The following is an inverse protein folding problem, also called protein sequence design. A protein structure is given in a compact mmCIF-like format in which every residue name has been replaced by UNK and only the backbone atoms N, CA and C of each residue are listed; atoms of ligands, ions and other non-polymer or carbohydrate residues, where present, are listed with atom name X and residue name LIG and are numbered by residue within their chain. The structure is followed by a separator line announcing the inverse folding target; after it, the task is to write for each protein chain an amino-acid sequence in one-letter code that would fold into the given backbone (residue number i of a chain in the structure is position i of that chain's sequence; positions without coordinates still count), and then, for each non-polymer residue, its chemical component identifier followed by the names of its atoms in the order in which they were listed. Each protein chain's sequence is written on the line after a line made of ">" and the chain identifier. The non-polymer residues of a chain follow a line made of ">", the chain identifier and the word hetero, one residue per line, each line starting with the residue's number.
data_IF_474165669230
#
_entry.id   IF_474165669230
#
_cell.length_a   1.000
_cell.length_b   1.000
_cell.length_c   1.000
_cell.angle_alpha   90.00
_cell.angle_beta   90.00
_cell.angle_gamma   90.00
#
_symmetry.space_group_name_H-M   'P 1'
#
loop_
_entity.id
_entity.type
_entity.pdbx_description
1 polymer ?
#
# COMPACT_ATOMS: atom_id res chain seq x y z
N UNK A 1 11.50 21.23 21.30
CA UNK A 1 11.89 20.89 19.99
C UNK A 1 10.80 21.72 19.12
N UNK A 2 11.19 22.82 18.28
CA UNK A 2 10.24 23.04 17.08
C UNK A 2 9.40 22.22 16.23
N UNK A 3 8.23 23.07 15.50
CA UNK A 3 7.64 22.02 14.70
C UNK A 3 9.03 21.49 13.53
N UNK A 4 9.71 22.30 12.70
CA UNK A 4 10.94 21.35 11.91
C UNK A 4 12.11 20.61 12.78
N UNK A 5 12.21 21.17 13.75
CA UNK A 5 13.07 19.80 14.32
C UNK A 5 12.23 18.56 14.43
N UNK A 6 11.20 18.73 15.07
CA UNK A 6 10.24 17.52 15.31
C UNK A 6 9.96 16.88 13.78
N UNK A 7 10.07 17.29 13.03
CA UNK A 7 9.41 16.84 11.53
C UNK A 7 10.95 16.22 10.92
N UNK A 8 11.42 17.15 11.23
CA UNK A 8 13.28 16.38 10.53
C UNK A 8 13.33 15.19 11.60
N UNK A 9 13.80 15.39 12.63
CA UNK A 9 14.05 13.91 13.34
C UNK A 9 12.94 12.65 13.33
N UNK A 10 11.57 13.04 13.01
CA UNK A 10 10.54 11.58 12.56
C UNK A 10 10.83 11.53 11.07
N UNK A 11 11.58 12.09 9.89
CA UNK A 11 11.93 11.98 9.23
C UNK A 11 10.41 12.54 7.98
N UNK A 12 9.32 13.19 8.57
CA UNK A 12 8.09 13.73 8.08
C UNK A 12 8.48 15.28 7.91
N UNK A 13 7.22 15.83 7.37
CA UNK A 13 7.00 17.35 6.99
C UNK A 13 6.21 18.04 8.37
N UNK A 14 6.86 19.05 8.24
CA UNK A 14 5.92 20.17 9.44
C UNK A 14 4.39 20.40 8.93
N UNK A 15 4.27 20.11 7.48
CA UNK A 15 2.68 19.99 7.27
C UNK A 15 2.16 18.64 7.61
N UNK A 16 2.92 17.44 7.71
CA UNK A 16 2.27 16.11 8.24
C UNK A 16 1.85 16.27 9.51
N UNK A 17 3.03 17.27 10.49
CA UNK A 17 2.82 17.31 12.12
C UNK A 17 1.71 17.88 12.25
N UNK A 18 1.41 18.76 11.28
CA UNK A 18 0.21 20.05 11.90
C UNK A 18 -0.76 18.99 11.42
N UNK A 19 -1.01 18.23 10.37
CA UNK A 19 -1.94 17.34 9.91
C UNK A 19 -2.48 16.51 11.27
N UNK A 20 -1.33 15.89 11.85
CA UNK A 20 -1.42 14.91 13.13
C UNK A 20 -2.12 15.88 13.83
N UNK A 21 -1.63 17.16 14.62
CA UNK A 21 -1.42 17.32 15.78
C UNK A 21 -3.68 18.05 15.83
N UNK A 22 -3.98 18.54 14.27
CA UNK A 22 -5.61 18.69 13.47
C UNK A 22 -6.06 17.52 13.78
N UNK A 23 -5.66 16.56 13.95
CA UNK A 23 -6.39 14.81 14.13
C UNK A 23 -6.47 14.39 15.62
N UNK A 24 -6.17 15.36 16.46
CA UNK A 24 -5.69 15.49 17.98
C UNK A 24 -4.28 14.45 18.55
N UNK A 25 -3.84 13.26 17.53
CA UNK A 25 -2.92 12.80 17.40
C UNK A 25 -1.60 12.98 18.04
N UNK A 26 -1.40 14.18 17.57
CA UNK A 26 -0.27 15.01 18.75
C UNK A 26 -0.83 16.01 19.35
N UNK A 27 -0.06 16.45 20.19
CA UNK A 27 -0.47 17.82 21.23
C UNK A 27 -0.28 18.98 20.71
N UNK A 28 -0.66 20.12 20.90
CA UNK A 28 -0.19 21.69 20.21
C UNK A 28 0.48 22.27 21.08
N UNK A 29 0.95 21.86 22.04
CA UNK A 29 1.44 22.34 23.37
C UNK A 29 2.32 24.03 22.94
N UNK A 30 2.05 25.28 23.17
CA UNK A 30 2.60 26.10 23.54
C UNK A 30 3.72 26.76 24.17
N UNK A 31 4.55 27.34 23.90
CA UNK A 31 5.53 27.88 24.73
C UNK A 31 4.86 29.23 25.51
N UNK A 32 5.70 30.09 26.62
CA UNK A 32 5.13 31.23 27.40
C UNK A 32 4.81 32.62 26.18
N UNK A 33 6.05 32.33 24.76
CA UNK A 33 5.93 33.19 23.58
C UNK A 33 5.09 32.82 22.41
N UNK A 34 4.15 31.64 22.84
CA UNK A 34 2.98 31.80 21.58
C UNK A 34 3.30 30.38 20.95
N UNK A 35 4.67 30.42 20.97
CA UNK A 35 5.30 28.97 19.72
C UNK A 35 4.69 27.85 20.38
N UNK A 36 4.40 27.07 18.93
CA UNK A 36 4.76 25.30 19.75
C UNK A 36 5.91 24.85 19.90
N UNK A 37 5.91 24.04 20.56
CA UNK A 37 6.71 22.95 21.40
C UNK A 37 6.71 21.57 21.62
N UNK A 38 7.14 20.97 21.52
CA UNK A 38 7.47 19.51 21.11
C UNK A 38 8.48 18.85 22.19
N UNK A 39 8.25 17.37 22.64
CA UNK A 39 9.46 16.78 23.20
C UNK A 39 9.28 15.57 22.83
N UNK A 40 10.54 14.76 23.82
CA UNK A 40 10.80 12.91 23.37
C UNK A 40 9.55 12.49 23.17
N UNK A 41 8.39 12.72 23.94
CA UNK A 41 7.39 11.97 24.07
C UNK A 41 6.47 11.88 22.74
N UNK A 42 6.04 13.39 22.14
CA UNK A 42 5.61 13.69 21.10
C UNK A 42 6.77 13.19 20.10
N UNK A 43 7.54 12.93 19.66
CA UNK A 43 8.68 12.22 19.20
C UNK A 43 8.32 10.80 18.75
N UNK A 44 8.58 10.24 19.80
CA UNK A 44 7.81 9.00 20.00
C UNK A 44 6.48 8.68 19.46
N UNK A 45 5.89 9.03 19.59
CA UNK A 45 4.06 9.07 19.06
C UNK A 45 3.91 9.56 17.67
N UNK A 46 4.92 10.28 17.00
CA UNK A 46 4.76 10.98 15.43
C UNK A 46 5.88 9.88 14.90
N UNK A 47 6.65 8.78 15.70
CA UNK A 47 7.60 7.91 14.79
C UNK A 47 6.56 6.69 14.82
N UNK A 48 5.93 6.60 15.62
CA UNK A 48 4.76 4.96 15.81
C UNK A 48 3.21 5.47 14.61
N UNK A 49 3.39 6.49 14.61
CA UNK A 49 2.07 7.22 13.34
C UNK A 49 2.66 6.99 12.24
N UNK A 50 4.20 7.16 11.84
CA UNK A 50 4.86 6.91 10.42
C UNK A 50 4.85 5.26 10.69
N UNK A 51 5.76 4.63 11.68
CA UNK A 51 5.42 3.41 11.01
C UNK A 51 4.48 2.54 10.58
N UNK A 52 3.04 3.01 11.60
CA UNK A 52 2.04 2.23 11.14
C UNK A 52 1.26 2.86 9.78
N UNK A 53 1.90 3.83 9.34
CA UNK A 53 1.34 4.34 8.01
C UNK A 53 1.87 3.75 7.02
N UNK A 54 3.57 3.39 7.09
CA UNK A 54 4.35 2.89 6.06
C UNK A 54 3.76 1.30 6.18
N UNK A 55 2.75 1.19 7.11
CA UNK A 55 2.43 -0.57 7.12
C UNK A 55 1.28 -0.57 6.21
N UNK A 56 0.72 0.28 5.46
CA UNK A 56 -0.48 0.44 5.10
C UNK A 56 -1.75 0.64 6.19
N UNK A 57 -1.75 1.22 7.34
CA UNK A 57 -2.48 1.61 7.94
C UNK A 57 -3.22 3.06 7.88
N UNK A 58 -4.49 3.11 7.86
CA UNK A 58 -4.76 4.87 7.76
C UNK A 58 -4.52 5.54 8.82
N UNK A 59 -4.55 6.44 9.02
CA UNK A 59 -4.18 7.30 10.17
C UNK A 59 -5.09 7.24 11.20
N UNK A 60 -6.68 6.99 11.11
CA UNK A 60 -7.52 7.15 12.43
C UNK A 60 -7.22 5.66 13.04
N UNK A 61 -7.12 5.03 12.31
CA UNK A 61 -6.23 2.89 12.85
C UNK A 61 -5.33 3.09 13.93
N UNK A 62 -4.36 4.75 13.57
CA UNK A 62 -3.27 4.41 14.52
C UNK A 62 -3.58 5.50 16.46
N UNK A 63 -4.82 5.61 16.03
CA UNK A 63 -5.38 5.91 17.29
C UNK A 63 -5.14 5.09 18.81
N UNK A 64 -5.01 3.98 18.45
CA UNK A 64 -5.12 3.61 19.93
C UNK A 64 -3.75 3.14 19.79
N UNK A 65 -2.82 3.06 19.17
CA UNK A 65 -1.31 2.96 19.51
C UNK A 65 -0.73 3.91 20.34
N UNK A 66 -1.06 5.42 19.53
CA UNK A 66 -1.34 6.61 20.12
C UNK A 66 -1.25 6.89 21.93
N UNK A 67 -2.72 6.53 21.89
CA UNK A 67 -3.23 6.32 23.20
C UNK A 67 -2.41 5.37 24.16
N UNK A 68 -1.93 4.21 24.17
CA UNK A 68 -1.81 3.36 24.40
C UNK A 68 0.04 4.01 24.99
N UNK A 69 0.34 4.66 23.88
CA UNK A 69 2.05 5.53 24.57
C UNK A 69 1.76 6.58 25.29
N UNK A 70 0.19 7.48 25.44
CA UNK A 70 0.00 8.19 26.07
C UNK A 70 -0.13 8.22 27.24
N UNK A 71 -0.55 6.94 27.70
CA UNK A 71 -1.18 6.22 28.78
C UNK A 71 -0.12 5.41 29.54
N UNK A 72 1.60 5.81 28.87
CA UNK A 72 3.07 5.45 29.65
C UNK A 72 3.20 4.26 29.69
N UNK A 73 2.60 3.17 28.28
CA UNK A 73 3.48 2.22 28.18
C UNK A 73 4.23 2.19 27.29
N UNK A 74 5.60 1.47 27.45
CA UNK A 74 6.54 0.99 26.82
C UNK A 74 6.51 1.37 25.07
N UNK A 75 5.48 0.59 24.33
CA UNK A 75 5.28 0.35 23.36
C UNK A 75 3.86 1.13 22.97
N UNK A 76 3.83 1.59 21.96
CA UNK A 76 2.35 1.74 21.12
C UNK A 76 0.97 0.49 21.08
N UNK A 77 1.93 -0.71 20.80
CA UNK A 77 0.62 -2.11 20.98
C UNK A 77 1.06 -3.05 22.16
N UNK A 78 0.96 -2.17 23.41
CA UNK A 78 0.90 -3.16 24.27
C UNK A 78 -0.46 -2.69 25.27
N UNK A 79 -1.33 -2.13 24.17
CA UNK A 79 -2.88 -2.32 24.69
C UNK A 79 -3.31 -3.18 24.19
N UNK A 80 -4.80 -3.70 24.36
CA UNK A 80 -5.61 -4.59 24.18
C UNK A 80 -6.26 -4.29 22.93
N UNK A 81 -6.55 -2.47 22.93
CA UNK A 81 -7.12 -2.00 21.55
C UNK A 81 -6.09 -1.76 20.65
N UNK A 82 -4.88 -1.67 20.35
CA UNK A 82 -3.74 -1.62 19.37
C UNK A 82 -3.83 -3.08 18.75
N UNK A 83 -3.42 -3.91 19.88
CA UNK A 83 -3.69 -5.32 19.42
C UNK A 83 -4.61 -5.78 18.76
N UNK A 84 -6.51 -5.10 19.13
CA UNK A 84 -6.97 -5.49 18.06
C UNK A 84 -7.12 -4.59 16.77
N UNK A 85 -7.16 -3.83 16.52
CA UNK A 85 -6.46 -3.30 15.40
C UNK A 85 -5.33 -4.08 14.04
N UNK A 86 -4.50 -4.56 15.22
CA UNK A 86 -3.63 -5.60 13.80
C UNK A 86 -4.18 -6.71 13.51
N UNK A 87 -5.24 -6.99 14.67
CA UNK A 87 -5.57 -8.90 14.23
C UNK A 87 -7.06 -8.01 12.97
N UNK A 88 -7.64 -7.09 13.26
CA UNK A 88 -8.67 -6.78 11.82
C UNK A 88 -7.97 -6.13 10.89
N UNK A 89 -7.01 -5.69 10.63
CA UNK A 89 -5.94 -5.39 9.36
C UNK A 89 -5.11 -7.03 9.02
N UNK A 90 -5.00 -7.88 9.74
CA UNK A 90 -5.08 -8.98 9.28
C UNK A 90 -5.98 -9.99 8.28
N UNK A 91 -7.16 -9.72 9.56
CA UNK A 91 -8.56 -10.37 8.63
C UNK A 91 -8.82 -9.71 7.23
N UNK A 92 -8.71 -8.38 7.19
CA UNK A 92 -9.23 -7.26 6.05
C UNK A 92 -8.00 -7.77 4.73
N UNK A 93 -6.23 -8.42 5.13
CA UNK A 93 -5.49 -8.24 4.35
C UNK A 93 -5.86 -9.67 3.52
N UNK A 94 -6.12 -10.97 4.63
CA UNK A 94 -6.45 -12.13 4.40
C UNK A 94 -7.68 -12.44 3.60
N UNK A 95 -8.79 -11.22 3.43
CA UNK A 95 -9.63 -11.59 2.67
C UNK A 95 -9.35 -10.54 1.71
N UNK A 96 -8.11 -9.56 0.99
CA UNK A 96 -8.01 -9.19 0.02
C UNK A 96 -7.23 -10.10 -0.46
N UNK A 97 -6.30 -11.02 -0.27
CA UNK A 97 -5.22 -11.80 -0.61
C UNK A 97 -6.30 -13.07 -1.18
N UNK A 98 -7.77 -13.98 -0.84
CA UNK A 98 -8.74 -14.67 -0.90
C UNK A 98 -9.29 -14.28 -2.36
N UNK A 99 -9.93 -12.76 -2.79
CA UNK A 99 -10.11 -12.37 -3.41
C UNK A 99 -9.20 -12.37 -5.00
N UNK A 100 -7.74 -11.29 -4.68
CA UNK A 100 -7.11 -11.34 -5.94
C UNK A 100 -6.45 -13.17 -6.11
N UNK A 101 -6.77 -14.06 -4.96
CA UNK A 101 -5.74 -15.80 -5.75
C UNK A 101 -7.12 -15.88 -6.28
N UNK A 102 -9.01 -15.63 -6.28
CA UNK A 102 -10.25 -16.30 -6.88
C UNK A 102 -9.80 -15.61 -8.75
N UNK A 103 -9.33 -13.88 -8.34
CA UNK A 103 -9.08 -13.71 -9.82
C UNK A 103 -8.49 -14.16 -10.75
N UNK A 104 -7.13 -14.25 -10.06
CA UNK A 104 -5.93 -14.65 -10.52
C UNK A 104 -6.45 -15.97 -11.38
N UNK A 105 -6.92 -16.90 -10.41
CA UNK A 105 -7.49 -18.65 -10.73
C UNK A 105 -8.22 -18.00 -12.29
N UNK A 106 -9.45 -17.44 -12.20
CA UNK A 106 -10.32 -17.35 -13.60
C UNK A 106 -9.48 -16.76 -14.67
N UNK A 107 -8.43 -15.62 -14.44
CA UNK A 107 -7.45 -15.44 -15.61
C UNK A 107 -6.65 -16.58 -16.10
N UNK A 108 -6.01 -17.15 -15.21
CA UNK A 108 -5.49 -18.30 -15.12
C UNK A 108 -6.05 -19.19 -16.35
N UNK A 109 -7.76 -19.38 -16.08
CA UNK A 109 -8.32 -20.47 -16.76
C UNK A 109 -8.82 -19.82 -17.82
N UNK A 110 -8.91 -18.44 -18.39
CA UNK A 110 -9.01 -18.01 -19.04
C UNK A 110 -8.07 -18.30 -20.20
N UNK A 111 -6.87 -18.23 -20.14
CA UNK A 111 -5.63 -17.92 -20.58
C UNK A 111 -5.69 -19.54 -21.24
N UNK A 112 -5.76 -20.13 -20.12
CA UNK A 112 -5.15 -21.77 -20.62
C UNK A 112 -6.74 -22.16 -21.89
N UNK A 113 -7.87 -21.59 -21.83
CA UNK A 113 -9.01 -22.07 -22.86
C UNK A 113 -8.11 -21.59 -23.74
N UNK A 114 -7.97 -20.19 -24.07
CA UNK A 114 -7.27 -19.23 -25.29
C UNK A 114 -6.05 -19.92 -25.93
N UNK A 115 -5.14 -20.72 -25.28
CA UNK A 115 -3.96 -21.17 -25.71
C UNK A 115 -4.79 -22.44 -26.45
N UNK A 116 -5.49 -23.47 -26.01
CA UNK A 116 -5.80 -24.33 -26.14
C UNK A 116 -6.68 -24.62 -27.68
N UNK A 117 -7.77 -23.35 -27.46
CA UNK A 117 -8.38 -23.01 -29.03
C UNK A 117 -6.99 -22.42 -29.95
N UNK A 118 -6.19 -21.40 -29.73
CA UNK A 118 -5.16 -21.20 -30.63
C UNK A 118 -4.63 -22.52 -30.73
N UNK A 119 -4.28 -23.29 -30.03
CA UNK A 119 -3.63 -24.54 -30.93
C UNK A 119 -4.22 -25.93 -31.46
N UNK A 120 -5.73 -25.39 -31.53
CA UNK A 120 -6.56 -26.27 -32.17
C UNK A 120 -6.38 -25.44 -33.64
N UNK A 121 -6.83 -24.42 -34.06
CA UNK A 121 -6.86 -23.15 -34.81
C UNK A 121 -5.34 -23.96 -35.68
N UNK A 122 -4.54 -23.46 -35.15
CA UNK A 122 -2.80 -24.23 -36.06
C UNK A 122 -2.69 -25.38 -36.22
N UNK A 123 -3.46 -26.50 -35.87
CA UNK A 123 -3.48 -27.91 -36.22
C UNK A 123 -4.45 -28.15 -37.35
N UNK A 124 -5.54 -27.25 -37.17
CA UNK A 124 -6.46 -27.56 -38.35
C UNK A 124 -5.86 -26.84 -39.33
N UNK A 125 -5.30 -25.60 -39.42
CA UNK A 125 -4.66 -24.92 -40.34
C UNK A 125 -3.01 -25.90 -41.23
N UNK A 126 -2.45 -27.20 -40.69
CA UNK A 126 -1.67 -27.73 -40.57
C UNK A 126 -2.36 -28.77 -41.58
N UNK A 127 -3.79 -28.82 -41.70
CA UNK A 127 -4.70 -29.34 -42.75
C UNK A 127 -4.46 -29.53 -44.27
N UNK A 128 -3.70 -30.16 -45.30
CA UNK A 128 -3.52 -29.55 -46.87
C UNK A 128 -4.62 -28.83 -47.08
N UNK A 129 -4.66 -27.77 -47.54
CA UNK A 129 -5.56 -26.16 -48.17
C UNK A 129 -6.28 -25.66 -47.99
N UNK A 130 -6.39 -24.84 -46.31
CA UNK A 130 -6.64 -24.08 -45.90
C UNK A 130 -6.08 -22.82 -45.35
N UNK A 131 -6.30 -21.16 -46.18
CA UNK A 131 -5.49 -20.35 -45.70
C UNK A 131 -5.44 -19.82 -44.21
N UNK A 132 -3.82 -19.38 -44.28
CA UNK A 132 -4.22 -19.37 -42.42
C UNK A 132 -4.39 -18.00 -41.42
N UNK A 133 -5.18 -18.69 -40.67
CA UNK A 133 -5.55 -17.51 -40.09
C UNK A 133 -4.85 -16.40 -39.39
N UNK A 134 -4.64 -15.27 -40.18
CA UNK A 134 -4.42 -13.83 -39.75
C UNK A 134 -5.16 -12.97 -38.76
N UNK A 135 -4.54 -13.21 -37.56
CA UNK A 135 -4.91 -11.50 -36.84
C UNK A 135 -4.62 -10.30 -37.56
N UNK A 136 -6.02 -9.72 -38.00
CA UNK A 136 -6.06 -8.16 -38.58
C UNK A 136 -5.64 -6.88 -37.36
N UNK A 137 -5.01 -7.61 -36.29
CA UNK A 137 -4.14 -6.55 -35.11
C UNK A 137 -2.47 -6.84 -34.94
N UNK A 138 -2.10 -7.77 -36.01
CA UNK A 138 -0.54 -7.54 -36.26
C UNK A 138 -0.36 -6.02 -36.61
N UNK A 139 0.38 -5.23 -36.30
CA UNK A 139 0.77 -3.99 -36.90
C UNK A 139 1.40 -4.05 -38.17
N UNK A 140 0.98 -4.14 -39.42
CA UNK A 140 1.70 -4.61 -40.92
C UNK A 140 3.03 -3.38 -40.80
N UNK A 141 4.07 -4.15 -40.20
CA UNK A 141 5.74 -3.60 -40.64
C UNK A 141 6.69 -4.03 -39.36
N UNK A 142 7.14 -5.21 -39.29
CA UNK A 142 8.18 -4.96 -38.78
C UNK A 142 9.58 -5.18 -39.90
N UNK A 143 10.43 -3.97 -40.15
CA UNK A 143 11.20 -4.04 -41.21
C UNK A 143 12.53 -4.90 -41.43
N UNK A 144 11.89 -5.62 -42.07
CA UNK A 144 13.29 -7.01 -42.89
C UNK A 144 14.18 -6.01 -42.54
N UNK A 145 15.44 -6.26 -41.33
CA UNK A 145 17.09 -6.19 -41.63
C UNK A 145 17.76 -5.98 -42.81
N UNK A 146 17.87 -4.55 -43.69
CA UNK A 146 18.83 -4.98 -44.96
C UNK A 146 20.23 -4.96 -44.24
N UNK A 147 21.09 -5.59 -44.86
CA UNK A 147 22.34 -5.89 -45.03
C UNK A 147 23.23 -4.54 -44.42
N UNK A 148 24.24 -4.24 -44.14
CA UNK A 148 25.71 -4.34 -44.49
C UNK A 148 26.82 -4.72 -43.48
#
# INVERSE_FOLDING_TARGET
>A
MRIGELAERAGTTARAVRYYEARGLLPGRRDARGHRVYDERDLRLLRQIRTLQDFGFELEETRPFVECLRAGHPQGDSCPDSLAVYRRKLDELDALMGELRAVRERVAGQLARAERARDALVAEALVPGGPEPRCELVPQGAPEGRER
#
